data_IF_499960127692
#
_entry.id   IF_499960127692
#
_cell.length_a   1.000
_cell.length_b   1.000
_cell.length_c   1.000
_cell.angle_alpha   90.00
_cell.angle_beta   90.00
_cell.angle_gamma   90.00
#
_symmetry.space_group_name_H-M   'P 1'
#
loop_
_entity.id
_entity.type
_entity.pdbx_description
1 polymer ?
#
# COMPACT_ATOMS: atom_id res chain seq x y z
N UNK A 1 -5.17 14.62 2.00
CA UNK A 1 -4.10 13.55 1.67
C UNK A 1 -4.32 12.66 1.82
N UNK A 2 -3.92 11.48 1.25
CA UNK A 2 -4.56 10.22 1.61
C UNK A 2 -3.52 8.87 2.19
N UNK A 3 -3.98 8.81 3.55
CA UNK A 3 -2.87 7.86 3.90
C UNK A 3 -3.05 6.62 4.20
N UNK A 4 -1.88 5.65 3.64
CA UNK A 4 -1.99 4.15 4.22
C UNK A 4 -1.87 4.01 5.71
N UNK A 5 -2.78 3.12 6.23
CA UNK A 5 -2.48 2.25 7.75
C UNK A 5 -1.26 1.21 7.27
N UNK A 6 -0.58 1.39 8.70
CA UNK A 6 1.01 0.90 8.11
C UNK A 6 0.05 -1.10 9.19
N UNK A 7 -1.00 -1.22 9.59
CA UNK A 7 -1.44 -2.18 10.38
C UNK A 7 -2.66 -2.99 9.32
N UNK A 8 -3.20 -1.69 8.87
CA UNK A 8 -4.60 -2.31 8.01
C UNK A 8 -4.27 -2.62 7.11
N UNK A 9 -3.45 -1.84 6.06
CA UNK A 9 -2.88 -1.16 5.14
C UNK A 9 -4.35 -0.82 4.03
N UNK A 10 -5.04 -0.32 5.10
CA UNK A 10 -6.69 0.77 4.55
C UNK A 10 -6.11 1.71 3.59
N UNK A 11 -6.52 2.41 2.90
CA UNK A 11 -5.90 3.93 2.59
C UNK A 11 -7.34 4.77 3.14
N UNK A 12 -7.00 5.82 3.85
CA UNK A 12 -7.40 6.88 4.33
C UNK A 12 -7.65 8.05 4.40
N UNK A 13 -8.65 9.16 3.98
CA UNK A 13 -8.43 10.19 3.59
C UNK A 13 -8.14 11.40 4.73
N UNK A 14 -7.42 12.04 4.97
CA UNK A 14 -7.03 13.22 6.04
C UNK A 14 -7.44 14.30 5.69
N UNK A 15 -7.94 15.65 6.36
CA UNK A 15 -8.06 16.99 5.66
C UNK A 15 -7.15 17.13 6.41
N UNK A 16 -6.99 16.83 7.94
CA UNK A 16 -5.62 17.03 9.09
C UNK A 16 -5.01 16.07 9.26
N UNK A 17 -3.56 15.98 8.83
CA UNK A 17 -3.32 14.32 8.51
C UNK A 17 -2.09 14.14 10.63
N UNK A 18 -2.42 13.46 10.31
CA UNK A 18 -1.69 12.25 12.03
C UNK A 18 -0.10 12.36 11.26
N UNK A 19 0.51 12.30 12.40
CA UNK A 19 2.41 12.41 11.93
C UNK A 19 2.22 10.81 10.56
N UNK A 20 3.22 10.93 9.76
CA UNK A 20 3.50 9.58 8.89
C UNK A 20 4.91 9.84 8.60
N UNK A 21 5.12 8.74 8.33
CA UNK A 21 6.27 8.55 7.60
C UNK A 21 5.95 8.33 5.60
N UNK A 22 7.26 9.13 5.47
CA UNK A 22 7.05 9.26 3.79
C UNK A 22 8.02 8.17 2.84
N UNK A 23 7.19 7.40 1.85
CA UNK A 23 7.98 6.32 1.34
C UNK A 23 8.15 7.10 0.12
N UNK A 24 9.23 7.69 -0.26
CA UNK A 24 9.99 8.56 -0.65
C UNK A 24 11.48 7.83 -1.72
N UNK A 25 10.65 7.38 -3.32
CA UNK A 25 11.84 6.24 -3.94
C UNK A 25 11.50 6.72 -5.41
N UNK A 26 12.75 6.59 -6.15
CA UNK A 26 12.49 6.52 -7.66
C UNK A 26 12.13 5.28 -7.95
N UNK A 27 10.73 5.22 -8.46
CA UNK A 27 10.35 4.04 -8.93
C UNK A 27 10.51 3.85 -10.44
N UNK A 28 11.24 2.89 -10.74
CA UNK A 28 11.58 2.50 -11.39
C UNK A 28 11.46 0.86 -12.02
N UNK A 29 10.00 0.87 -12.98
CA UNK A 29 9.90 -0.36 -13.42
C UNK A 29 8.41 -1.14 -12.27
N UNK A 30 7.77 -1.46 -13.16
CA UNK A 30 6.41 -2.34 -12.36
C UNK A 30 5.92 -1.27 -11.11
N UNK A 31 5.06 -0.44 -11.99
CA UNK A 31 4.85 0.35 -10.81
C UNK A 31 3.41 -0.17 -10.44
N UNK A 32 3.22 0.10 -9.18
CA UNK A 32 1.85 -0.76 -8.55
C UNK A 32 0.70 0.81 -9.02
N UNK A 33 -0.28 0.63 -9.61
CA UNK A 33 -1.72 1.71 -9.95
C UNK A 33 -2.25 1.42 -8.16
N UNK A 34 -2.88 2.76 -8.42
CA UNK A 34 -4.43 3.12 -7.05
C UNK A 34 -5.09 2.04 -7.43
N UNK A 35 -5.26 1.42 -8.69
CA UNK A 35 -6.56 0.52 -9.42
C UNK A 35 -6.32 -1.02 -8.32
N UNK A 36 -5.14 -1.52 -8.71
CA UNK A 36 -4.26 -2.18 -8.42
C UNK A 36 -4.69 -2.79 -7.15
N UNK A 37 -3.68 -1.66 -6.23
CA UNK A 37 -3.83 -1.73 -4.96
C UNK A 37 -5.39 -1.95 -4.33
N UNK A 38 -6.11 -1.10 -4.53
CA UNK A 38 -6.93 -1.01 -4.53
C UNK A 38 -7.91 -2.71 -4.49
N UNK A 39 -7.32 -3.45 -5.67
CA UNK A 39 -7.96 -4.73 -6.13
C UNK A 39 -7.69 -5.29 -4.49
N UNK A 40 -6.71 -5.29 -4.42
CA UNK A 40 -5.29 -6.32 -3.76
C UNK A 40 -6.54 -6.15 -1.96
N UNK A 41 -6.57 -5.38 -1.77
CA UNK A 41 -7.26 -4.83 -0.81
C UNK A 41 -8.71 -4.85 -0.62
N UNK A 42 -9.37 -5.30 -1.92
CA UNK A 42 -11.12 -5.75 -1.59
C UNK A 42 -10.98 -7.24 -1.66
N UNK A 43 -9.97 -7.65 -2.43
CA UNK A 43 -9.66 -9.05 -2.09
C UNK A 43 -9.35 -9.66 -0.72
N UNK A 44 -8.82 -8.75 0.28
CA UNK A 44 -8.39 -9.21 1.39
C UNK A 44 -9.62 -9.50 2.32
N UNK A 45 -10.47 -8.35 2.04
CA UNK A 45 -11.60 -8.48 2.86
C UNK A 45 -12.59 -9.15 2.13
N UNK A 46 -12.83 -9.62 1.21
CA UNK A 46 -13.85 -10.64 0.35
C UNK A 46 -13.67 -12.42 0.74
N UNK A 47 -11.86 -12.18 0.81
CA UNK A 47 -11.63 -13.63 0.84
C UNK A 47 -11.49 -14.35 2.04
N UNK A 48 -12.33 -15.57 2.62
CA UNK A 48 -12.11 -16.07 3.33
C UNK A 48 -11.64 -17.55 2.79
N UNK A 49 -10.36 -17.42 2.41
CA UNK A 49 -9.69 -18.74 1.69
C UNK A 49 -9.81 -19.75 2.81
N UNK A 50 -11.00 -20.58 2.77
CA UNK A 50 -11.29 -21.86 3.30
C UNK A 50 -10.43 -23.06 2.75
N UNK A 51 -9.77 -23.29 3.44
CA UNK A 51 -9.22 -24.22 2.31
C UNK A 51 -9.78 -25.84 1.91
N UNK A 52 -9.86 -25.56 0.63
CA UNK A 52 -10.87 -26.72 0.01
C UNK A 52 -12.10 -26.56 -0.53
N UNK A 53 -12.64 -25.10 -0.55
CA UNK A 53 -14.13 -24.87 -1.32
C UNK A 53 -13.40 -24.51 -2.78
N UNK A 54 -14.17 -25.14 -3.54
CA UNK A 54 -14.26 -24.56 -4.78
C UNK A 54 -14.54 -23.24 -5.13
N UNK A 55 -13.64 -22.75 -5.98
CA UNK A 55 -13.95 -21.13 -6.50
C UNK A 55 -15.01 -21.52 -7.47
N UNK A 56 -15.42 -20.37 -7.51
CA UNK A 56 -16.24 -19.95 -9.06
C UNK A 56 -15.36 -19.15 -10.10
N UNK A 57 -15.37 -19.39 -11.07
CA UNK A 57 -14.56 -18.62 -12.16
C UNK A 57 -13.92 -17.64 -12.36
N UNK A 58 -14.53 -16.80 -11.69
CA UNK A 58 -14.87 -15.25 -11.26
C UNK A 58 -13.79 -14.81 -9.41
N UNK A 59 -14.00 -15.78 -9.16
CA UNK A 59 -13.03 -15.60 -7.71
C UNK A 59 -11.75 -16.42 -8.30
N UNK A 60 -11.46 -17.62 -9.15
CA UNK A 60 -10.53 -17.62 -9.51
C UNK A 60 -9.90 -16.78 -10.54
N UNK A 61 -10.21 -16.09 -11.50
CA UNK A 61 -9.90 -14.70 -11.78
C UNK A 61 -9.11 -13.63 -11.08
N UNK A 62 -10.18 -13.22 -9.98
CA UNK A 62 -9.82 -12.43 -9.06
C UNK A 62 -8.20 -12.87 -8.12
N UNK A 63 -8.03 -14.30 -7.90
CA UNK A 63 -6.86 -14.72 -7.25
C UNK A 63 -5.76 -14.75 -8.20
N UNK A 64 -5.75 -14.91 -9.75
CA UNK A 64 -4.70 -14.95 -10.31
C UNK A 64 -4.56 -13.25 -10.29
N UNK A 65 -5.01 -12.43 -10.69
CA UNK A 65 -4.81 -11.10 -10.40
C UNK A 65 -4.11 -10.43 -9.31
N UNK A 66 -4.72 -10.91 -8.26
CA UNK A 66 -4.16 -10.34 -7.24
C UNK A 66 -2.60 -11.26 -7.01
N UNK A 67 -2.71 -12.66 -7.37
CA UNK A 67 -1.22 -12.89 -7.19
C UNK A 67 0.06 -12.29 -8.27
N UNK A 68 -0.43 -11.76 -9.40
CA UNK A 68 0.46 -11.21 -10.44
C UNK A 68 0.40 -9.57 -9.76
N UNK A 69 -0.27 -8.87 -9.35
CA UNK A 69 -0.27 -7.15 -8.55
C UNK A 69 0.85 -7.70 -7.27
N UNK A 70 0.64 -8.81 -6.31
CA UNK A 70 1.59 -8.82 -5.14
C UNK A 70 2.69 -9.19 -5.62
N UNK A 71 3.04 -9.83 -6.61
CA UNK A 71 4.07 -10.62 -6.85
C UNK A 71 5.07 -9.16 -7.66
N UNK A 72 4.18 -7.69 -7.72
CA UNK A 72 5.67 -6.67 -8.65
C UNK A 72 6.30 -6.19 -7.24
N UNK A 73 7.47 -5.43 -8.14
CA UNK A 73 7.87 -5.02 -7.67
C UNK A 73 7.98 -3.61 -6.43
N UNK A 74 6.48 -3.20 -6.88
CA UNK A 74 6.06 -1.79 -5.78
C UNK A 74 5.17 -2.22 -4.71
N UNK A 75 4.58 -3.52 -4.91
CA UNK A 75 3.93 -4.03 -3.91
C UNK A 75 4.36 -4.34 -2.69
N UNK A 76 5.45 -4.69 -3.27
CA UNK A 76 6.71 -5.45 -2.62
C UNK A 76 7.18 -4.49 -1.44
N UNK A 77 7.46 -3.29 -2.08
CA UNK A 77 7.94 -2.39 -1.68
C UNK A 77 6.91 -1.53 -0.88
N UNK A 78 5.69 -1.68 -1.17
CA UNK A 78 4.86 -1.50 0.06
C UNK A 78 4.87 -2.19 1.26
N UNK A 79 4.55 -3.42 0.98
CA UNK A 79 4.69 -4.50 2.30
C UNK A 79 5.85 -4.17 3.17
N UNK A 80 6.74 -3.76 2.32
CA UNK A 80 8.16 -3.71 3.19
C UNK A 80 8.33 -2.68 3.65
N UNK A 81 8.02 -1.30 3.24
CA UNK A 81 7.83 -0.24 3.47
C UNK A 81 6.87 -0.20 5.58
N UNK A 82 5.74 -0.55 5.22
CA UNK A 82 4.96 -1.07 5.80
C UNK A 82 5.19 -2.18 6.85
N UNK A 83 6.31 -2.93 7.16
CA UNK A 83 6.86 -3.90 8.23
C UNK A 83 8.01 -2.79 8.65
N UNK A 84 8.69 -1.75 7.65
CA UNK A 84 9.55 -0.90 8.54
C UNK A 84 9.19 0.27 9.26
N UNK A 85 8.25 0.79 9.08
CA UNK A 85 7.25 1.44 9.70
C UNK A 85 6.70 1.25 11.19
N UNK A 86 6.24 -0.05 10.84
CA UNK A 86 5.75 -0.71 11.89
C UNK A 86 6.85 -0.83 13.13
N UNK A 87 8.13 -1.16 12.98
CA UNK A 87 9.21 -1.45 13.27
C UNK A 87 9.68 0.00 14.45
N UNK A 88 9.01 1.27 13.50
CA UNK A 88 9.52 2.19 13.90
C UNK A 88 8.57 3.49 14.32
N UNK A 89 7.83 1.93 15.10
CA UNK A 89 6.12 3.14 15.82
C UNK A 89 5.56 3.67 15.11
N UNK A 90 5.38 4.06 13.09
CA UNK A 90 4.34 4.92 12.69
C UNK A 90 3.62 3.88 12.43
N UNK A 91 2.31 4.81 12.46
CA UNK A 91 0.88 4.08 12.50
C UNK A 91 0.39 4.67 10.79
N UNK A 92 0.85 5.82 10.24
CA UNK A 92 0.36 6.07 9.05
C UNK A 92 1.92 6.36 7.92
N UNK A 93 1.68 6.25 6.90
CA UNK A 93 2.59 6.18 5.69
C UNK A 93 2.16 7.14 4.76
N UNK A 94 2.40 7.70 3.87
CA UNK A 94 2.51 8.39 2.94
C UNK A 94 3.24 7.52 1.37
N UNK A 95 2.34 6.98 0.47
CA UNK A 95 2.86 6.89 -0.78
C UNK A 95 2.34 7.73 -1.85
N UNK A 96 3.16 8.26 -2.62
CA UNK A 96 2.68 8.96 -3.71
C UNK A 96 2.58 8.40 -5.24
N UNK A 97 2.41 6.99 -5.14
CA UNK A 97 1.83 6.51 -6.49
C UNK A 97 -0.03 6.19 -5.42
N UNK A 98 -0.08 5.53 -4.39
CA UNK A 98 -1.30 5.29 -3.91
C UNK A 98 -2.07 6.55 -3.95
N UNK A 99 -1.57 8.22 -4.52
CA UNK A 99 -1.87 8.92 -4.00
C UNK A 99 -2.56 9.46 -5.40
N UNK A 100 -2.15 9.05 -6.69
CA UNK A 100 -2.70 9.32 -7.66
C UNK A 100 -1.78 10.82 -8.17
N UNK A 101 -1.72 10.87 -9.73
CA UNK A 101 -0.99 11.83 -10.55
C UNK A 101 -1.01 13.18 -10.30
N UNK A 102 -1.79 13.74 -9.52
CA UNK A 102 -2.05 15.37 -9.18
C UNK A 102 -1.90 15.46 -7.74
N UNK A 103 -1.25 14.57 -6.64
CA UNK A 103 -0.76 15.35 -5.60
C UNK A 103 0.36 15.84 -4.86
N UNK A 104 0.20 17.26 -5.39
CA UNK A 104 1.22 18.08 -5.44
C UNK A 104 2.42 17.99 -4.32
N UNK A 105 3.31 17.65 -4.16
CA UNK A 105 4.24 17.74 -3.31
C UNK A 105 4.12 18.34 -2.05
N UNK A 106 3.97 18.56 -0.94
CA UNK A 106 4.16 19.47 0.06
C UNK A 106 4.95 18.59 0.86
N UNK A 107 6.20 19.22 0.78
CA UNK A 107 7.43 18.56 1.38
C UNK A 107 7.07 19.12 2.95
N UNK A 108 6.97 17.67 3.62
CA UNK A 108 7.23 18.05 5.52
C UNK A 108 8.02 17.02 5.84
N UNK A 109 9.07 17.53 6.48
CA UNK A 109 10.22 16.90 6.71
C UNK A 109 9.92 16.26 8.24
N UNK A 110 10.38 14.38 8.33
CA UNK A 110 10.28 14.21 9.63
C UNK A 110 11.70 13.89 9.64
N UNK A 111 11.91 15.13 11.30
CA UNK A 111 13.48 15.01 11.73
C UNK A 111 13.98 13.46 12.47
N UNK A 112 14.98 13.36 11.68
CA UNK A 112 15.66 12.33 12.73
C UNK A 112 15.66 10.69 11.89
N UNK A 113 15.75 10.74 10.97
CA UNK A 113 16.06 9.52 9.85
C UNK A 113 17.42 9.65 8.98
N UNK A 114 18.22 10.89 9.22
CA UNK A 114 19.39 10.97 8.43
C UNK A 114 20.31 10.73 9.29
N UNK A 115 21.20 9.45 9.49
CA UNK A 115 22.43 8.94 10.11
C UNK A 115 22.03 7.70 11.13
N UNK A 116 21.65 6.76 10.14
CA UNK A 116 21.99 5.39 10.95
C UNK A 116 22.95 3.84 10.00
#
# INVERSE_FOLDING_TARGET
MRLLNVKTRELVNFTDPPLYAVLSHRWSGDELSYDDYCLVLQARRRLPITPGQALDATTTELQSRVLEITNTVGYRKIEGFCKFAREDHQTWVYDIIIGGKQDVMFDYVSTDLANA
#
